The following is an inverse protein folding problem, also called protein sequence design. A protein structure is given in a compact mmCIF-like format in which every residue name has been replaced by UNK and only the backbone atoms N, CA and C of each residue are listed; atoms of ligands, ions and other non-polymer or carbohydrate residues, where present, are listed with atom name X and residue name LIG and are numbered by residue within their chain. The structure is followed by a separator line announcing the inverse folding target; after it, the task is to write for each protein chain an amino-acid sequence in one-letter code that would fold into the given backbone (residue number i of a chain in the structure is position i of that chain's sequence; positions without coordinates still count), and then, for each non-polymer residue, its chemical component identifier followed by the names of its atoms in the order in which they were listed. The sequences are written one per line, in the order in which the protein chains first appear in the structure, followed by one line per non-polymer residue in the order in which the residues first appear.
data_IF_234934292158
#
_entry.id   IF_234934292158
#
_cell.length_a   1.000
_cell.length_b   1.000
_cell.length_c   1.000
_cell.angle_alpha   90.00
_cell.angle_beta   90.00
_cell.angle_gamma   90.00
#
_symmetry.space_group_name_H-M   'P 1'
#
loop_
_entity.id
_entity.type
_entity.pdbx_description
1 polymer ?
#
# COMPACT_ATOMS: atom_id res chain seq x y z
N UNK A 1 6.44 -4.08 11.04
CA UNK A 1 5.16 -4.86 10.86
C UNK A 1 4.24 -4.45 10.67
N UNK A 2 3.13 -5.18 9.76
CA UNK A 2 1.60 -4.56 8.98
C UNK A 2 0.53 -5.52 10.16
N UNK A 3 0.40 -3.89 11.02
CA UNK A 3 -0.29 -4.96 12.59
C UNK A 3 -2.00 -4.95 11.26
N UNK A 4 -2.35 -6.28 11.23
CA UNK A 4 -3.99 -6.18 10.74
C UNK A 4 -4.70 -6.49 11.84
N UNK A 5 -5.35 -6.07 12.53
CA UNK A 5 -6.25 -6.69 13.46
C UNK A 5 -7.26 -6.84 13.59
N UNK A 6 -7.97 -6.49 12.53
CA UNK A 6 -9.45 -7.72 12.02
C UNK A 6 -8.65 -8.87 10.65
N UNK A 7 -7.73 -8.98 10.67
CA UNK A 7 -7.45 -9.85 9.33
C UNK A 7 -8.10 -9.74 7.92
N UNK A 8 -8.82 -8.42 7.92
CA UNK A 8 -9.42 -8.43 6.69
C UNK A 8 -8.30 -7.73 5.63
N UNK A 9 -8.40 -7.99 4.40
CA UNK A 9 -7.72 -7.35 3.22
C UNK A 9 -9.08 -6.26 2.31
N UNK A 10 -8.71 -5.39 2.56
CA UNK A 10 -9.71 -4.24 2.07
C UNK A 10 -9.66 -4.38 0.26
N UNK A 11 -10.55 -4.71 -0.47
CA UNK A 11 -10.02 -4.40 -2.21
C UNK A 11 -10.88 -3.58 -2.61
N UNK A 12 -10.21 -3.19 -3.91
CA UNK A 12 -10.60 -1.90 -4.84
C UNK A 12 -10.17 -2.11 -6.30
N UNK A 13 -10.56 -2.06 -6.98
CA UNK A 13 -10.63 -1.94 -8.63
C UNK A 13 -11.42 -0.86 -8.77
N UNK A 14 -10.36 0.17 -9.26
CA UNK A 14 -11.11 1.32 -9.87
C UNK A 14 -11.58 1.34 -11.18
N UNK A 15 -11.51 0.31 -11.55
CA UNK A 15 -11.92 -0.39 -13.09
C UNK A 15 -13.37 -1.13 -13.39
N UNK A 16 -13.07 -1.35 -11.86
CA UNK A 16 -14.38 -2.70 -11.55
C UNK A 16 -14.49 -3.53 -12.22
N UNK A 17 -13.38 -4.44 -12.58
CA UNK A 17 -12.89 -5.34 -13.05
C UNK A 17 -13.88 -6.64 -12.20
N UNK A 18 -14.40 -7.64 -12.27
CA UNK A 18 -14.42 -8.90 -11.54
C UNK A 18 -13.34 -9.04 -10.32
N UNK A 19 -13.52 -8.84 -8.98
CA UNK A 19 -12.73 -9.63 -8.16
C UNK A 19 -12.45 -11.24 -8.54
N UNK A 20 -11.47 -11.40 -8.69
CA UNK A 20 -10.29 -12.92 -8.89
C UNK A 20 -11.09 -13.41 -8.19
N UNK A 21 -11.59 -14.74 -8.49
CA UNK A 21 -12.24 -15.43 -7.35
C UNK A 21 -11.72 -16.57 -6.28
N UNK A 22 -10.60 -16.70 -6.66
CA UNK A 22 -9.08 -17.17 -5.75
C UNK A 22 -8.16 -15.94 -4.69
N UNK A 23 -8.45 -14.84 -5.51
CA UNK A 23 -7.39 -14.14 -5.01
C UNK A 23 -7.65 -14.37 -3.33
N UNK A 24 -8.32 -14.29 -2.31
CA UNK A 24 -8.74 -14.07 -0.87
C UNK A 24 -7.35 -15.30 -0.50
N UNK A 25 -7.63 -16.55 -1.41
CA UNK A 25 -7.45 -17.63 -0.84
C UNK A 25 -5.71 -18.07 -1.24
N UNK A 26 -5.64 -17.47 -2.27
CA UNK A 26 -4.05 -17.10 -2.66
C UNK A 26 -3.25 -16.10 -1.99
N UNK A 27 -3.89 -14.89 -1.61
CA UNK A 27 -3.41 -14.20 -0.50
C UNK A 27 -3.27 -15.00 0.64
N UNK A 28 -3.84 -15.66 1.49
CA UNK A 28 -3.47 -16.62 2.50
C UNK A 28 -2.46 -17.29 2.39
N UNK A 29 -2.76 -18.18 1.47
CA UNK A 29 -1.37 -18.98 1.20
C UNK A 29 -0.28 -18.12 0.97
N UNK A 30 0.20 -17.12 0.12
CA UNK A 30 1.10 -16.38 0.44
C UNK A 30 1.84 -16.31 1.64
N UNK A 31 0.51 -15.07 2.33
CA UNK A 31 1.42 -15.10 4.07
C UNK A 31 1.64 -16.10 4.48
N UNK A 32 0.96 -17.05 4.76
CA UNK A 32 1.39 -18.61 5.44
C UNK A 32 2.77 -18.53 5.34
N UNK A 33 3.06 -18.63 3.70
CA UNK A 33 4.58 -19.07 3.16
C UNK A 33 5.26 -18.32 3.58
N UNK A 34 5.49 -16.65 3.76
CA UNK A 34 6.28 -15.39 4.24
C UNK A 34 6.13 -15.05 5.68
N UNK A 35 4.68 -15.61 6.25
CA UNK A 35 5.31 -15.06 7.92
C UNK A 35 5.20 -16.12 8.42
N UNK A 36 6.40 -16.53 9.26
CA UNK A 36 6.51 -17.79 10.25
C UNK A 36 5.09 -18.27 11.16
N UNK A 37 4.43 -16.61 11.52
CA UNK A 37 3.65 -17.07 12.76
C UNK A 37 2.31 -16.30 12.19
N UNK A 38 1.84 -16.34 11.00
CA UNK A 38 0.79 -16.23 10.31
C UNK A 38 -0.60 -17.05 11.27
N UNK A 39 -1.16 -16.52 11.60
CA UNK A 39 -2.42 -16.55 12.90
C UNK A 39 -3.58 -17.62 11.80
N UNK A 40 -3.20 -17.54 10.17
CA UNK A 40 -4.11 -18.57 9.41
C UNK A 40 -4.90 -17.22 8.69
N UNK A 41 -6.18 -17.74 7.73
CA UNK A 41 -7.03 -17.04 7.14
C UNK A 41 -7.06 -15.74 7.39
N UNK A 42 -6.89 -14.94 5.70
CA UNK A 42 -7.41 -13.64 5.49
C UNK A 42 -8.70 -13.27 5.11
N UNK A 43 -9.77 -12.46 5.40
CA UNK A 43 -10.80 -12.47 5.33
C UNK A 43 -11.31 -11.35 3.78
N UNK A 44 -11.22 -11.05 2.56
CA UNK A 44 -11.27 -10.49 1.78
C UNK A 44 -12.62 -9.54 2.04
N UNK A 45 -12.71 -8.04 2.06
CA UNK A 45 -13.19 -7.39 2.11
C UNK A 45 -13.64 -6.72 0.50
N UNK A 46 -14.79 -6.80 0.18
CA UNK A 46 -15.26 -5.97 -1.43
C UNK A 46 -16.35 -4.96 -1.15
N UNK A 47 -16.23 -3.89 -1.72
CA UNK A 47 -17.38 -2.71 -1.67
C UNK A 47 -17.33 -2.14 -3.18
N UNK A 48 -18.38 -3.06 -3.37
CA UNK A 48 -18.96 -2.58 -4.85
C UNK A 48 -19.66 -1.17 -5.33
N UNK A 49 -19.44 -0.65 -4.12
CA UNK A 49 -20.52 1.00 -4.10
C UNK A 49 -18.87 2.11 -4.31
N UNK A 50 -17.95 1.82 -4.46
CA UNK A 50 -16.53 2.50 -4.48
C UNK A 50 -16.42 3.25 -5.61
N UNK A 51 -16.01 4.64 -5.56
CA UNK A 51 -15.95 5.28 -6.95
C UNK A 51 -15.32 4.50 -8.37
N UNK A 52 -15.75 4.56 -9.20
CA UNK A 52 -15.16 4.41 -10.41
C UNK A 52 -14.03 5.37 -11.39
N UNK A 53 -13.15 4.67 -11.76
CA UNK A 53 -12.75 5.99 -12.80
C UNK A 53 -13.57 5.52 -14.29
N UNK A 54 -13.37 6.60 -14.81
CA UNK A 54 -14.15 6.93 -16.08
C UNK A 54 -12.82 6.80 -17.21
N UNK A 55 -11.86 6.93 -16.83
CA UNK A 55 -10.69 6.85 -18.10
C UNK A 55 -9.67 5.40 -17.86
N UNK A 56 -8.70 5.21 -18.97
CA UNK A 56 -7.67 4.39 -18.77
C UNK A 56 -6.72 4.73 -18.09
N UNK A 57 -6.45 5.24 -17.43
CA UNK A 57 -5.19 6.15 -17.24
C UNK A 57 -5.07 6.34 -15.25
N UNK A 58 -6.40 6.74 -14.42
CA UNK A 58 -6.08 7.35 -13.39
C UNK A 58 -5.77 6.21 -12.18
N UNK A 59 -6.15 4.88 -12.67
CA UNK A 59 -5.83 3.78 -11.99
C UNK A 59 -4.68 4.09 -10.49
N UNK A 60 -3.91 4.54 -10.75
CA UNK A 60 -2.93 4.78 -9.96
C UNK A 60 -3.67 6.27 -8.97
N UNK A 61 -4.01 6.68 -9.49
CA UNK A 61 -4.73 8.05 -8.76
C UNK A 61 -6.07 7.58 -7.91
N UNK A 62 -6.74 6.68 -8.17
CA UNK A 62 -7.68 5.92 -7.71
C UNK A 62 -6.77 5.04 -6.41
N UNK A 63 -6.19 4.64 -6.71
CA UNK A 63 -5.23 3.63 -5.97
C UNK A 63 -5.19 4.38 -4.88
N UNK A 64 -4.46 5.13 -4.94
CA UNK A 64 -3.65 6.61 -4.04
C UNK A 64 -4.70 6.95 -2.91
N UNK A 65 -5.79 7.38 -3.50
CA UNK A 65 -7.04 8.28 -2.75
C UNK A 65 -7.61 6.94 -1.83
N UNK A 66 -8.02 5.83 -2.42
CA UNK A 66 -8.37 4.36 -1.45
C UNK A 66 -7.08 4.72 -0.68
N UNK A 67 -6.09 4.46 -0.86
CA UNK A 67 -4.93 4.10 0.28
C UNK A 67 -5.03 4.75 1.75
N UNK A 68 -4.84 6.46 0.91
CA UNK A 68 -5.06 7.81 1.94
C UNK A 68 -6.27 7.11 2.83
N UNK A 69 -7.57 6.95 1.91
CA UNK A 69 -8.55 6.78 3.29
C UNK A 69 -8.77 5.55 3.73
N UNK A 70 -8.02 4.24 3.76
CA UNK A 70 -7.88 3.15 4.40
C UNK A 70 -7.25 3.79 5.51
N UNK A 71 -6.01 4.54 5.10
CA UNK A 71 -4.78 4.69 6.05
C UNK A 71 -5.68 5.36 7.39
N UNK A 72 -6.14 6.85 6.85
CA UNK A 72 -6.70 7.45 7.92
C UNK A 72 -8.43 7.37 8.23
N UNK A 73 -8.74 6.35 8.20
CA UNK A 73 -9.77 5.91 8.85
C UNK A 73 -10.79 6.79 8.10
N UNK A 74 -10.73 7.63 6.96
CA UNK A 74 -11.81 8.50 6.21
C UNK A 74 -12.77 7.40 5.25
N UNK A 75 -13.76 8.07 5.57
CA UNK A 75 -14.93 7.10 4.06
C UNK A 75 -14.63 7.62 2.98
N UNK A 76 -15.04 6.26 2.34
CA UNK A 76 -14.54 6.17 1.07
C UNK A 76 -15.70 6.89 0.05
N UNK A 77 -16.06 7.66 -0.85
CA UNK A 77 -17.30 8.04 -0.98
C UNK A 77 -16.94 8.85 -1.88
N UNK A 78 -18.06 9.07 -3.21
CA UNK A 78 -17.62 9.61 -4.18
C UNK A 78 -17.10 11.02 -4.12
N UNK A 79 -17.64 11.85 -3.23
CA UNK A 79 -16.89 13.36 -3.17
C UNK A 79 -15.55 13.26 -3.17
N UNK A 80 -15.62 12.29 -2.14
CA UNK A 80 -13.58 11.85 -1.86
C UNK A 80 -13.02 11.53 -2.67
N UNK A 81 -13.54 11.38 -4.19
CA UNK A 81 -12.76 10.62 -5.02
C UNK A 81 -12.75 11.73 -6.09
N UNK A 82 -13.94 12.48 -6.77
CA UNK A 82 -13.79 12.95 -7.43
C UNK A 82 -13.87 14.26 -6.82
N UNK A 83 -13.97 15.17 -5.84
CA UNK A 83 -13.15 16.28 -5.52
C UNK A 83 -11.52 16.32 -5.53
N UNK A 84 -11.05 16.83 -6.83
CA UNK A 84 -9.61 17.39 -6.78
C UNK A 84 -8.89 15.58 -7.07
N UNK A 85 -9.27 14.59 -8.53
CA UNK A 85 -8.73 14.17 -9.00
C UNK A 85 -7.60 14.77 -9.62
N UNK A 86 -7.78 16.04 -10.43
CA UNK A 86 -6.76 16.85 -11.10
C UNK A 86 -5.79 17.16 -10.12
N UNK A 87 -6.15 17.96 -9.41
CA UNK A 87 -5.22 18.43 -8.20
C UNK A 87 -3.99 17.48 -7.54
N UNK A 88 -5.02 16.14 -7.45
CA UNK A 88 -3.73 15.00 -6.61
C UNK A 88 -3.19 14.69 -7.80
N UNK A 89 -3.60 14.24 -9.26
CA UNK A 89 -2.81 14.13 -10.48
C UNK A 89 -1.30 15.18 -10.26
N UNK A 90 -1.72 16.45 -10.28
CA UNK A 90 -0.89 17.39 -10.36
C UNK A 90 0.37 17.24 -9.43
N UNK A 91 -0.46 17.05 -7.78
CA UNK A 91 0.30 17.23 -6.87
C UNK A 91 1.19 15.82 -7.02
N UNK A 92 0.98 14.88 -7.38
CA UNK A 92 1.84 13.43 -7.26
C UNK A 92 2.61 14.13 -8.42
N UNK A 93 2.35 14.69 -9.61
CA UNK A 93 3.30 14.70 -10.60
C UNK A 93 4.43 15.69 -9.83
N UNK A 94 4.28 16.74 -9.78
CA UNK A 94 5.30 18.11 -8.83
C UNK A 94 6.29 17.28 -7.54
N UNK A 95 5.21 16.37 -6.72
CA UNK A 95 6.37 15.39 -5.90
C UNK A 95 7.26 14.67 -6.62
N UNK A 96 6.96 14.00 -7.81
CA UNK A 96 7.92 12.82 -9.02
C UNK A 96 8.70 14.31 -9.14
N UNK A 97 8.46 15.63 -9.87
CA UNK A 97 9.96 16.54 -10.46
C UNK A 97 10.57 16.70 -8.96
N UNK A 98 10.07 16.91 -8.18
CA UNK A 98 10.68 17.53 -7.09
C UNK A 98 11.53 16.20 -6.25
N UNK A 99 12.10 14.98 -7.09
CA UNK A 99 12.41 14.24 -6.33
C UNK A 99 11.95 14.02 -4.84
N UNK A 100 11.16 14.20 -4.44
CA UNK A 100 10.46 13.85 -3.35
C UNK A 100 9.47 12.35 -3.44
N UNK A 101 9.52 11.81 -4.38
CA UNK A 101 9.14 10.80 -4.57
C UNK A 101 10.70 9.33 -5.28
N UNK A 102 11.65 9.85 -4.73
CA UNK A 102 12.54 9.11 -5.37
C UNK A 102 12.67 7.34 -4.91
N UNK A 103 12.87 6.48 -6.05
CA UNK A 103 12.82 5.15 -5.53
C UNK A 103 13.98 4.46 -5.53
N UNK A 104 15.00 5.90 -5.36
CA UNK A 104 16.56 5.57 -4.78
C UNK A 104 16.60 4.50 -3.07
N UNK A 105 15.97 3.49 -3.15
CA UNK A 105 16.14 2.82 -2.02
C UNK A 105 17.43 1.95 -1.85
N UNK A 106 18.43 2.91 -2.45
CA UNK A 106 20.32 2.48 -2.03
C UNK A 106 20.93 3.46 -1.02
N UNK A 107 20.22 4.41 -0.66
CA UNK A 107 20.47 5.39 -0.35
C UNK A 107 20.62 5.66 1.40
N UNK A 108 20.16 4.88 2.17
CA UNK A 108 19.85 4.41 3.59
C UNK A 108 20.49 3.73 4.31
N UNK A 109 21.05 2.97 3.80
CA UNK A 109 22.07 1.46 4.23
C UNK A 109 23.11 1.85 5.03
N UNK A 110 24.25 3.00 4.40
CA UNK A 110 25.61 3.34 4.78
C UNK A 110 25.42 4.50 5.32
N UNK A 111 24.61 4.70 6.59
CA UNK A 111 25.47 5.70 7.51
C UNK A 111 25.17 5.68 8.96
N UNK A 112 24.99 4.08 9.40
CA UNK A 112 24.90 3.84 10.94
C UNK A 112 25.97 2.31 11.00
N UNK A 113 27.15 2.14 10.45
CA UNK A 113 27.82 0.99 10.63
C UNK A 113 29.46 1.37 11.02
N UNK A 114 29.50 2.38 11.88
CA UNK A 114 30.26 2.31 12.67
C UNK A 114 30.77 1.03 13.99
N UNK A 115 31.21 0.14 14.02
CA UNK A 115 31.59 -0.70 14.58
C UNK A 115 32.06 -0.67 16.06
N UNK A 116 31.29 -0.77 16.61
CA UNK A 116 32.65 -0.64 17.69
C UNK A 116 33.65 -1.86 17.91
N UNK A 117 35.23 -0.98 18.15
CA UNK A 117 36.09 -1.72 18.35
C UNK A 117 36.14 -3.27 19.21
N UNK A 118 36.33 -4.17 18.71
CA UNK A 118 36.66 -5.19 19.65
C UNK A 118 38.17 -5.21 21.06
N UNK A 119 37.83 -5.78 21.97
CA UNK A 119 38.61 -5.63 22.89
C UNK A 119 39.99 -6.27 22.76
N UNK A 120 41.18 -5.80 22.72
CA UNK A 120 42.31 -6.98 22.55
C UNK A 120 42.15 -8.06 23.75
N UNK A 121 42.54 -9.19 22.58
CA UNK A 121 42.89 -10.31 23.18
C UNK A 121 44.38 -10.15 24.24
N UNK A 122 43.76 -10.15 25.81
CA UNK A 122 45.19 -10.92 26.93
C UNK A 122 44.97 -11.74 26.77
N UNK A 123 46.10 -13.03 26.55
CA UNK A 123 46.61 -14.07 27.06
C UNK A 123 46.11 -14.41 28.78
#
# INVERSE_FOLDING_TARGET
MVHIPRRTISYFDSLSLPVPKLLGQRLTEFMAAEVTSFPGRLDLQVDNRLPQQKNSSDCGIFMLVYAECLVMDLPIGLDTFLSGIEEKRLAIALAILEGKLSLTSRERRQENTSCPASPPFLW
#
